data_IF_129286993044
#
_entry.id   IF_129286993044
#
_cell.length_a   1.000
_cell.length_b   1.000
_cell.length_c   1.000
_cell.angle_alpha   90.00
_cell.angle_beta   90.00
_cell.angle_gamma   90.00
#
_symmetry.space_group_name_H-M   'P 1'
#
loop_
_entity.id
_entity.type
_entity.pdbx_description
1 polymer ?
#
# COMPACT_ATOMS: atom_id res chain seq x y z
N UNK A 1 -19.37 -1.31 -17.90
CA UNK A 1 -18.05 -1.52 -17.39
C UNK A 1 -17.46 -2.69 -16.97
N UNK A 2 -16.60 -3.33 -17.81
CA UNK A 2 -15.74 -4.33 -18.08
C UNK A 2 -14.59 -4.70 -16.33
N UNK A 3 -15.17 -5.45 -15.75
CA UNK A 3 -14.85 -6.05 -14.42
C UNK A 3 -12.96 -6.36 -15.04
N UNK A 4 -12.29 -5.13 -14.42
CA UNK A 4 -11.07 -5.38 -13.91
C UNK A 4 -10.61 -5.97 -13.35
N UNK A 5 -9.70 -6.57 -13.16
CA UNK A 5 -9.43 -7.34 -11.88
C UNK A 5 -8.36 -6.70 -10.82
N UNK A 6 -8.33 -6.88 -10.00
CA UNK A 6 -7.41 -6.01 -9.06
C UNK A 6 -6.40 -6.89 -9.36
N UNK A 7 -5.17 -5.51 -9.40
CA UNK A 7 -3.87 -5.50 -9.70
C UNK A 7 -3.06 -5.75 -8.64
N UNK A 8 -3.68 -6.06 -7.26
CA UNK A 8 -3.16 -6.82 -5.99
C UNK A 8 -4.26 -7.73 -5.39
N UNK A 9 -3.84 -8.79 -4.85
CA UNK A 9 -4.76 -9.72 -4.25
C UNK A 9 -3.82 -9.69 -3.04
N UNK A 10 -4.36 -9.66 -1.69
CA UNK A 10 -3.99 -10.05 -0.29
C UNK A 10 -4.51 -10.38 0.69
N UNK A 11 -4.37 -11.65 1.02
CA UNK A 11 -5.40 -12.39 1.98
C UNK A 11 -4.95 -12.02 3.57
N UNK A 12 -5.51 -11.24 4.17
CA UNK A 12 -5.22 -10.95 5.53
C UNK A 12 -6.26 -11.06 6.74
N UNK A 13 -6.52 -10.76 7.56
CA UNK A 13 -7.70 -10.31 9.18
C UNK A 13 -9.04 -11.29 8.43
N UNK A 14 -8.78 -12.21 8.08
CA UNK A 14 -10.02 -12.69 8.11
C UNK A 14 -10.81 -12.60 6.47
N UNK A 15 -9.84 -11.60 5.78
CA UNK A 15 -10.68 -11.20 4.71
C UNK A 15 -9.58 -11.35 3.23
N UNK A 16 -9.83 -10.48 2.43
CA UNK A 16 -9.36 -10.19 1.48
C UNK A 16 -9.25 -8.51 0.93
N UNK A 17 -7.86 -8.44 0.61
CA UNK A 17 -7.44 -7.08 0.59
C UNK A 17 -7.50 -7.26 -1.19
N UNK A 18 -8.11 -6.26 -2.16
CA UNK A 18 -8.07 -6.01 -3.27
C UNK A 18 -7.99 -4.16 -3.43
N UNK A 19 -6.46 -4.36 -4.03
CA UNK A 19 -5.62 -3.30 -4.93
C UNK A 19 -5.90 -3.35 -6.41
N UNK A 20 -6.81 -2.14 -6.67
CA UNK A 20 -6.76 -1.73 -7.91
C UNK A 20 -5.44 0.10 -8.47
N UNK A 21 -5.23 -0.24 -9.55
CA UNK A 21 -4.44 1.15 -9.75
C UNK A 21 -4.99 1.23 -11.33
N UNK A 22 -5.97 1.98 -11.41
CA UNK A 22 -6.62 2.61 -12.58
C UNK A 22 -6.15 3.87 -13.65
N UNK A 23 -5.01 3.81 -13.33
CA UNK A 23 -3.89 5.34 -13.72
C UNK A 23 -4.73 6.59 -13.41
N UNK A 24 -5.49 7.30 -14.46
CA UNK A 24 -5.60 8.75 -13.93
C UNK A 24 -7.39 8.55 -13.56
N UNK A 25 -7.73 7.35 -13.26
CA UNK A 25 -8.90 7.85 -12.90
C UNK A 25 -9.22 7.12 -11.46
N UNK A 26 -8.17 7.34 -10.92
CA UNK A 26 -7.90 6.63 -9.16
C UNK A 26 -8.30 5.54 -9.15
N UNK A 27 -7.83 4.57 -8.15
CA UNK A 27 -7.71 3.57 -7.55
C UNK A 27 -8.47 3.28 -6.91
N UNK A 28 -8.31 1.80 -5.52
CA UNK A 28 -8.86 1.98 -4.17
C UNK A 28 -8.48 0.61 -4.11
N UNK A 29 -8.09 0.79 -2.69
CA UNK A 29 -8.12 -0.56 -1.36
C UNK A 29 -9.23 -1.07 -0.98
N UNK A 30 -9.75 -1.98 -1.52
CA UNK A 30 -10.84 -2.28 -0.60
C UNK A 30 -10.30 -3.52 0.10
N UNK A 31 -11.61 -3.95 1.03
CA UNK A 31 -11.23 -5.38 1.66
C UNK A 31 -12.51 -5.73 1.40
N UNK A 32 -12.76 -7.29 1.34
CA UNK A 32 -13.72 -8.11 1.02
C UNK A 32 -13.25 -9.24 1.99
N UNK A 33 -14.65 -8.88 3.46
CA UNK A 33 -14.81 -9.99 4.60
C UNK A 33 -15.21 -10.96 4.03
N UNK A 34 -15.34 -12.29 4.86
CA UNK A 34 -15.31 -13.73 4.87
C UNK A 34 -16.93 -13.83 4.03
N UNK A 35 -17.98 -13.01 4.63
CA UNK A 35 -19.21 -12.98 3.95
C UNK A 35 -19.75 -12.16 2.88
N UNK A 36 -18.43 -12.01 2.18
CA UNK A 36 -18.58 -11.17 1.08
C UNK A 36 -18.66 -9.31 0.70
N UNK A 37 -19.09 -9.21 2.30
CA UNK A 37 -19.27 -7.62 2.46
C UNK A 37 -17.75 -7.24 1.74
N UNK A 38 -18.41 -5.71 0.97
CA UNK A 38 -16.97 -4.86 0.81
C UNK A 38 -16.58 -3.91 1.02
N UNK A 39 -15.73 -3.28 1.76
CA UNK A 39 -15.50 -2.11 2.63
C UNK A 39 -14.55 -1.26 1.75
N UNK A 40 -14.70 -0.17 1.16
CA UNK A 40 -13.48 0.64 0.72
C UNK A 40 -12.64 1.50 1.76
N UNK A 41 -11.57 1.37 1.61
CA UNK A 41 -10.28 1.38 3.16
C UNK A 41 -9.93 2.22 2.27
N UNK A 42 -9.17 2.79 1.24
CA UNK A 42 -8.49 4.01 0.59
C UNK A 42 -8.83 4.38 -1.06
N UNK A 43 -9.15 5.47 -1.60
CA UNK A 43 -9.38 6.28 -2.54
C UNK A 43 -8.42 5.98 -3.48
N UNK A 44 -7.12 5.87 -3.61
CA UNK A 44 -5.71 5.83 -3.98
C UNK A 44 -5.59 4.91 -5.16
N UNK A 45 -5.24 4.89 -6.19
CA UNK A 45 -4.17 4.16 -6.70
C UNK A 45 -3.09 3.22 -6.19
N UNK A 46 -3.60 1.82 -6.12
CA UNK A 46 -2.94 0.76 -5.59
C UNK A 46 -1.44 0.44 -5.76
N UNK A 47 -0.48 0.71 -5.67
CA UNK A 47 0.99 0.25 -6.25
C UNK A 47 1.81 -0.52 -5.51
N UNK A 48 1.45 -1.09 -4.37
CA UNK A 48 1.48 -2.54 -3.94
C UNK A 48 1.15 -2.90 -2.89
N UNK A 49 1.15 -4.09 -2.28
CA UNK A 49 0.48 -4.38 -0.79
C UNK A 49 1.40 -5.30 -0.40
N UNK A 50 2.25 -5.42 0.71
CA UNK A 50 3.41 -6.33 1.55
C UNK A 50 3.51 -6.11 2.91
N UNK A 51 3.38 -7.35 3.10
CA UNK A 51 3.93 -7.79 4.88
C UNK A 51 4.96 -7.76 5.35
N UNK A 52 5.35 -7.41 6.55
CA UNK A 52 6.53 -7.46 7.34
C UNK A 52 6.31 -7.88 8.63
N UNK A 53 6.57 -8.93 8.99
CA UNK A 53 6.42 -9.88 9.93
C UNK A 53 4.35 -9.63 10.51
N UNK A 54 4.14 -9.49 11.35
CA UNK A 54 2.55 -8.94 11.56
C UNK A 54 1.95 -7.45 10.85
N UNK A 55 2.54 -7.06 10.47
CA UNK A 55 2.42 -5.67 9.85
C UNK A 55 1.87 -6.09 8.10
N UNK A 56 1.00 -5.29 7.85
CA UNK A 56 0.54 -4.79 6.71
C UNK A 56 0.57 -3.00 6.19
N UNK A 57 1.41 -3.32 5.26
CA UNK A 57 1.80 -1.97 4.73
C UNK A 57 1.07 -1.92 3.14
N UNK A 58 0.70 -0.98 2.63
CA UNK A 58 -0.15 -0.59 1.74
C UNK A 58 0.89 1.12 0.62
N UNK A 59 1.15 0.24 -0.89
CA UNK A 59 1.55 1.66 -1.21
C UNK A 59 0.99 2.26 -2.54
N UNK A 60 0.76 3.15 -2.32
CA UNK A 60 -0.09 4.28 -3.43
C UNK A 60 0.77 5.10 -3.57
N UNK A 61 -0.39 6.00 -5.25
CA UNK A 61 0.54 6.20 -5.94
C UNK A 61 0.07 6.95 -7.12
N UNK A 62 -0.17 8.10 -8.10
CA UNK A 62 -0.48 8.82 -9.21
C UNK A 62 0.94 9.59 -9.60
N UNK A 63 1.25 9.23 -11.02
CA UNK A 63 1.97 9.72 -11.40
C UNK A 63 1.30 10.50 -13.15
N UNK A 64 0.86 11.31 -12.92
CA UNK A 64 0.48 11.63 -14.11
C UNK A 64 0.19 13.39 -14.41
N UNK A 65 0.71 13.90 -15.68
CA UNK A 65 0.41 15.05 -15.84
C UNK A 65 1.56 16.00 -14.83
N UNK A 66 0.85 17.27 -14.08
CA UNK A 66 1.68 17.97 -13.05
C UNK A 66 1.34 16.69 -11.74
N UNK A 67 1.26 16.01 -11.41
CA UNK A 67 0.90 15.35 -9.80
C UNK A 67 1.78 13.92 -10.16
N UNK A 68 2.64 13.80 -9.41
CA UNK A 68 3.46 12.84 -8.83
C UNK A 68 3.64 13.05 -7.25
N UNK A 69 2.93 11.92 -7.02
CA UNK A 69 2.99 11.53 -5.10
C UNK A 69 2.55 10.06 -4.86
N UNK A 70 3.27 10.15 -3.77
CA UNK A 70 2.72 8.59 -3.11
C UNK A 70 1.99 8.81 -1.64
N UNK A 71 2.19 7.93 -0.97
CA UNK A 71 1.70 7.12 0.29
C UNK A 71 2.22 6.33 1.06
N UNK A 72 2.58 5.78 2.35
CA UNK A 72 2.39 4.35 2.54
C UNK A 72 1.82 4.29 3.79
N UNK A 73 1.07 3.58 3.90
CA UNK A 73 -0.16 3.32 4.83
C UNK A 73 0.20 1.87 5.43
N UNK A 74 -0.07 1.62 7.06
CA UNK A 74 -0.38 0.62 7.83
C UNK A 74 -1.86 0.17 7.73
N UNK A 75 -1.42 -0.79 7.36
CA UNK A 75 -3.12 -1.70 7.62
C UNK A 75 -2.90 -2.17 9.34
N UNK A 76 -4.33 -1.48 9.66
CA UNK A 76 -4.63 -1.61 11.48
C UNK A 76 -5.86 -2.35 11.60
N UNK A 77 -6.14 -3.74 12.28
CA UNK A 77 -7.45 -3.99 12.75
C UNK A 77 -7.65 -3.63 14.02
N UNK A 78 -8.20 -2.67 14.51
CA UNK A 78 -8.57 -1.80 15.83
C UNK A 78 -10.12 -2.43 15.85
N UNK A 79 -10.66 -3.26 15.41
CA UNK A 79 -12.07 -3.40 15.87
C UNK A 79 -12.87 -4.84 15.49
N UNK A 80 -11.55 -5.81 14.79
CA UNK A 80 -11.77 -6.99 14.44
C UNK A 80 -13.23 -7.00 13.09
N UNK A 81 -13.89 -5.93 12.79
CA UNK A 81 -14.92 -5.92 11.87
C UNK A 81 -14.48 -5.36 10.48
N UNK A 82 -13.88 -4.37 11.05
CA UNK A 82 -13.58 -3.61 9.66
C UNK A 82 -11.41 -2.63 9.79
N UNK A 83 -10.52 -3.46 9.39
CA UNK A 83 -9.47 -2.81 8.58
C UNK A 83 -9.40 -1.14 8.70
N UNK A 84 -8.51 -0.42 8.75
CA UNK A 84 -8.30 0.80 8.91
C UNK A 84 -6.58 0.99 8.09
N UNK A 85 -7.09 1.95 7.23
CA UNK A 85 -5.41 2.33 6.71
C UNK A 85 -4.80 3.67 7.44
N UNK A 86 -4.05 3.99 8.64
CA UNK A 86 -3.12 4.86 8.48
C UNK A 86 -1.84 4.81 8.18
N UNK A 87 -2.23 6.02 7.67
CA UNK A 87 -1.31 6.99 6.76
C UNK A 87 0.27 6.57 7.68
N UNK A 88 1.35 6.59 7.19
CA UNK A 88 2.37 6.71 7.96
C UNK A 88 3.41 7.61 7.25
N UNK A 89 3.50 7.89 6.34
CA UNK A 89 4.31 8.86 5.49
C UNK A 89 3.58 9.13 3.75
N UNK A 90 3.84 10.64 3.62
CA UNK A 90 3.63 10.93 1.96
C UNK A 90 4.91 10.81 1.49
N UNK A 91 5.00 10.34 0.46
CA UNK A 91 6.29 10.59 -0.36
C UNK A 91 6.30 11.52 -1.48
N UNK A 92 7.15 11.94 -2.18
CA UNK A 92 7.80 12.71 -2.86
C UNK A 92 7.52 12.60 -4.23
N UNK A 93 6.59 11.58 -4.46
CA UNK A 93 6.13 10.88 -5.75
C UNK A 93 5.74 9.31 -5.65
N UNK A 94 5.23 9.34 -7.24
CA UNK A 94 4.42 7.54 -6.97
C UNK A 94 6.23 6.71 -6.85
N UNK A 95 6.04 5.65 -5.70
CA UNK A 95 7.00 5.04 -5.77
C UNK A 95 6.89 3.58 -6.69
N UNK A 96 8.10 3.47 -6.73
CA UNK A 96 8.16 1.63 -8.19
C UNK A 96 9.28 1.14 -7.55
N UNK A 97 9.64 -0.15 -8.16
CA UNK A 97 10.23 -0.98 -7.78
C UNK A 97 10.48 -1.33 -6.21
N UNK A 98 9.18 -1.63 -5.97
CA UNK A 98 9.18 -1.97 -4.61
C UNK A 98 9.56 -3.44 -4.55
N UNK A 99 10.69 -3.86 -3.25
CA UNK A 99 10.78 -5.01 -2.94
C UNK A 99 10.74 -5.41 -0.92
N UNK A 100 10.08 -6.42 -0.67
CA UNK A 100 10.37 -6.87 0.91
C UNK A 100 11.96 -6.84 0.98
N UNK A 101 12.30 -6.39 2.33
CA UNK A 101 13.73 -7.20 2.51
C UNK A 101 13.57 -7.57 3.67
N UNK A 102 13.57 -8.73 3.61
CA UNK A 102 13.52 -9.97 4.65
C UNK A 102 12.08 -9.76 5.52
N UNK A 103 12.28 -10.30 7.03
CA UNK A 103 11.33 -9.79 7.79
C UNK A 103 11.69 -8.28 8.58
N UNK A 104 13.05 -7.70 8.03
CA UNK A 104 12.95 -6.20 8.29
C UNK A 104 12.76 -4.23 7.29
N UNK A 105 11.86 -4.99 6.41
CA UNK A 105 11.68 -3.48 6.18
C UNK A 105 11.28 -4.16 4.52
N UNK A 106 10.86 -2.71 3.68
CA UNK A 106 10.60 -2.58 2.30
C UNK A 106 11.67 -1.52 1.68
N UNK A 107 11.90 -2.08 0.76
CA UNK A 107 12.95 -0.88 -0.39
C UNK A 107 11.92 -0.72 -1.32
N UNK A 108 12.20 0.88 -1.74
CA UNK A 108 11.82 1.19 -2.67
C UNK A 108 11.73 2.54 -3.42
N UNK A 109 11.75 2.54 -4.91
CA UNK A 109 12.17 4.20 -5.73
C UNK A 109 11.07 5.32 -5.64
N UNK A 110 11.62 6.37 -5.34
CA UNK A 110 10.55 7.49 -5.70
C UNK A 110 11.73 8.35 -6.30
N UNK A 111 11.17 8.63 -7.42
CA UNK A 111 12.33 9.91 -8.25
C UNK A 111 13.53 9.48 -8.55
N UNK A 112 14.14 7.75 -8.58
CA UNK A 112 15.07 7.94 -9.04
C UNK A 112 16.01 7.20 -7.39
N UNK A 113 15.54 7.59 -6.70
CA UNK A 113 16.20 7.70 -5.47
C UNK A 113 15.65 6.52 -4.27
N UNK A 114 16.51 5.98 -3.79
CA UNK A 114 16.24 4.05 -3.24
C UNK A 114 16.17 4.82 -1.37
N UNK A 115 15.01 4.43 -1.19
CA UNK A 115 14.48 4.58 0.28
C UNK A 115 14.04 2.81 0.68
N UNK A 116 14.23 2.91 2.08
CA UNK A 116 13.63 2.05 2.99
C UNK A 116 12.88 1.76 3.96
N UNK A 117 11.84 1.58 4.36
CA UNK A 117 10.89 1.90 5.15
C UNK A 117 11.71 0.44 6.36
N UNK A 118 12.10 0.85 7.39
CA UNK A 118 12.35 -0.35 8.61
C UNK A 118 10.90 -0.08 8.92
N UNK A 119 10.45 -1.48 9.64
CA UNK A 119 8.86 -1.63 10.77
C UNK A 119 9.40 -2.16 12.24
N UNK A 120 10.64 -2.11 11.98
CA UNK A 120 11.12 -2.30 13.36
C UNK A 120 10.96 -0.73 14.37
N UNK A 121 10.51 -0.55 15.13
CA UNK A 121 9.70 1.12 15.60
C UNK A 121 11.40 1.55 16.07
N UNK A 122 11.30 2.42 15.08
CA UNK A 122 9.71 3.52 14.81
C UNK A 122 10.14 3.20 13.54
N UNK A 123 8.55 3.35 12.68
CA UNK A 123 8.37 3.18 10.95
C UNK A 123 9.51 4.18 10.72
N UNK A 124 10.80 4.40 10.34
CA UNK A 124 11.25 5.44 9.51
C UNK A 124 11.56 5.31 8.37
N UNK A 125 11.25 5.71 7.31
CA UNK A 125 11.43 6.27 5.78
C UNK A 125 13.26 7.08 5.66
N UNK A 126 13.97 6.18 5.91
CA UNK A 126 15.40 6.52 5.21
C UNK A 126 15.75 5.93 3.84
N UNK A 127 16.51 6.75 3.64
CA UNK A 127 17.54 6.33 2.30
C UNK A 127 18.32 4.84 2.42
N UNK A 128 18.16 4.00 1.40
CA UNK A 128 18.49 3.04 0.97
C UNK A 128 20.47 2.73 1.89
N UNK A 129 20.68 1.82 2.55
CA UNK A 129 22.38 2.13 2.81
C UNK A 129 22.92 1.18 1.24
N UNK A 130 23.92 2.44 1.27
CA UNK A 130 25.00 1.87 0.09
C UNK A 130 25.24 0.64 -0.27
#
# INVERSE_FOLDING_TARGET
MGHREPSFKFPAFGGTFLGYDYGEFYGGLFFKAEDNTIYEILSENIVGIYRSGNELFVFTGLNHLLINEGSIYKIENISNTRPEAKKIENLSGRPYEIFPIEEKGISFKVKGECHEINFVAPNIVKPCAP
#
